data_IF_866472167919
#
_entry.id   IF_866472167919
#
_cell.length_a   1.000
_cell.length_b   1.000
_cell.length_c   1.000
_cell.angle_alpha   90.00
_cell.angle_beta   90.00
_cell.angle_gamma   90.00
#
_symmetry.space_group_name_H-M   'P 1'
#
loop_
_entity.id
_entity.type
_entity.pdbx_description
1 polymer ?
#
# COMPACT_ATOMS: atom_id res chain seq x y z
N UNK A 1 -13.64 22.92 31.04
CA UNK A 1 -12.87 23.53 30.15
C UNK A 1 -11.64 22.55 29.91
N UNK A 2 -11.80 21.13 30.31
CA UNK A 2 -10.94 19.73 29.95
C UNK A 2 -11.60 19.23 28.38
N UNK A 3 -12.87 19.35 28.94
CA UNK A 3 -13.82 18.94 27.03
C UNK A 3 -13.75 19.77 26.35
N UNK A 4 -13.45 21.33 26.75
CA UNK A 4 -13.26 22.84 25.25
C UNK A 4 -11.85 22.26 24.89
N UNK A 5 -10.72 21.75 25.67
CA UNK A 5 -9.79 21.47 25.31
C UNK A 5 -9.36 20.04 24.29
N UNK A 6 -10.14 19.13 24.59
CA UNK A 6 -10.62 17.81 23.97
C UNK A 6 -11.07 17.77 22.73
N UNK A 7 -12.44 18.91 22.73
CA UNK A 7 -13.09 18.94 21.15
C UNK A 7 -12.08 19.87 20.23
N UNK A 8 -11.04 20.60 21.16
CA UNK A 8 -10.49 21.34 19.93
C UNK A 8 -9.36 20.43 19.88
N UNK A 9 -8.83 19.79 20.31
CA UNK A 9 -7.66 19.02 19.98
C UNK A 9 -8.04 18.22 18.47
N UNK A 10 -9.42 17.32 18.86
CA UNK A 10 -10.07 16.46 18.07
C UNK A 10 -10.30 17.19 16.90
N UNK A 11 -10.67 18.48 16.57
CA UNK A 11 -10.62 19.61 15.56
C UNK A 11 -9.61 19.78 14.48
N UNK A 12 -8.50 20.13 15.41
CA UNK A 12 -7.11 20.34 14.86
C UNK A 12 -6.88 18.91 13.80
N UNK A 13 -6.80 17.57 14.73
CA UNK A 13 -6.21 16.76 14.63
C UNK A 13 -7.21 16.12 12.49
N UNK A 14 -8.55 16.16 13.12
CA UNK A 14 -9.40 15.94 11.50
C UNK A 14 -8.81 16.91 10.81
N UNK A 15 -8.69 18.39 10.95
CA UNK A 15 -8.27 19.18 9.98
C UNK A 15 -7.22 18.94 9.18
N UNK A 16 -6.06 18.42 9.88
CA UNK A 16 -4.54 18.33 9.79
C UNK A 16 -4.61 16.70 9.01
N UNK A 17 -5.35 15.78 9.52
CA UNK A 17 -6.07 14.42 8.27
C UNK A 17 -6.23 14.90 7.07
N UNK A 18 -7.52 15.90 7.39
CA UNK A 18 -8.14 15.36 5.38
C UNK A 18 -7.74 16.48 5.02
N UNK A 19 -6.63 17.37 5.52
CA UNK A 19 -5.01 17.85 4.78
C UNK A 19 -4.01 16.83 4.09
N UNK A 20 -3.77 15.94 5.08
CA UNK A 20 -3.14 14.71 4.72
C UNK A 20 -3.63 13.83 3.56
N UNK A 21 -4.94 13.76 3.18
CA UNK A 21 -5.88 13.53 2.73
C UNK A 21 -5.55 13.95 1.23
N UNK A 22 -5.60 15.10 1.32
CA UNK A 22 -5.68 16.08 -0.41
C UNK A 22 -4.69 15.87 -0.76
N UNK A 23 -3.27 15.91 0.11
CA UNK A 23 -2.33 16.31 -0.60
C UNK A 23 -1.55 14.80 -0.74
N UNK A 24 -2.11 13.63 -0.31
CA UNK A 24 -2.21 12.20 -1.09
C UNK A 24 -2.69 12.12 -1.79
N UNK A 25 -4.12 12.78 -2.66
CA UNK A 25 -4.54 13.10 -4.05
C UNK A 25 -3.70 13.89 -4.72
N UNK A 26 -2.91 14.44 -4.03
CA UNK A 26 -2.26 16.04 -5.13
C UNK A 26 -0.89 15.24 -5.55
N UNK A 27 -0.07 14.24 -4.62
CA UNK A 27 0.89 12.85 -4.98
C UNK A 27 0.42 12.13 -5.76
N UNK A 28 -0.50 11.64 -5.52
CA UNK A 28 -1.29 10.48 -7.13
C UNK A 28 -1.73 10.90 -8.06
N UNK A 29 -1.51 12.60 -8.14
CA UNK A 29 -2.06 13.08 -9.70
C UNK A 29 -1.15 13.99 -9.90
N UNK A 30 -0.16 13.80 -9.32
CA UNK A 30 1.61 14.28 -9.75
C UNK A 30 2.31 13.25 -10.42
N UNK A 31 2.13 12.02 -10.50
CA UNK A 31 2.35 11.09 -10.75
C UNK A 31 2.22 10.71 -12.24
N UNK A 32 3.21 10.07 -12.99
CA UNK A 32 3.35 10.15 -14.57
C UNK A 32 4.14 9.64 -14.97
N UNK A 33 4.00 8.28 -16.18
CA UNK A 33 5.00 7.31 -16.29
C UNK A 33 5.37 7.60 -18.35
N UNK A 34 6.28 7.96 -18.54
CA UNK A 34 6.97 8.54 -19.76
C UNK A 34 7.62 7.29 -20.41
N UNK A 35 7.27 7.18 -21.61
CA UNK A 35 8.53 5.87 -22.20
C UNK A 35 9.24 6.65 -22.45
N UNK A 36 10.62 6.49 -22.45
CA UNK A 36 11.94 6.70 -22.03
C UNK A 36 12.34 7.16 -23.42
N UNK A 37 12.26 6.22 -24.57
CA UNK A 37 12.41 6.29 -25.97
C UNK A 37 11.53 7.14 -26.52
N UNK A 38 9.97 7.04 -26.83
CA UNK A 38 9.50 8.02 -27.49
C UNK A 38 8.73 9.25 -26.85
N UNK A 39 9.18 9.37 -25.33
CA UNK A 39 8.66 10.42 -24.64
C UNK A 39 7.16 10.51 -24.45
N UNK A 40 6.53 9.79 -25.01
CA UNK A 40 4.58 9.66 -24.98
C UNK A 40 4.35 9.29 -23.56
N UNK A 41 3.32 9.58 -22.88
CA UNK A 41 2.87 9.36 -21.70
C UNK A 41 1.97 8.09 -22.23
N UNK A 42 2.59 7.07 -20.69
CA UNK A 42 1.71 5.86 -20.87
C UNK A 42 0.80 5.75 -19.54
N UNK A 43 0.82 6.70 -18.44
CA UNK A 43 -0.17 6.76 -17.28
C UNK A 43 -0.06 7.71 -17.18
N UNK A 44 -0.87 8.36 -15.88
CA UNK A 44 -1.01 9.50 -15.06
C UNK A 44 -1.95 9.16 -14.16
N UNK A 45 -1.26 9.80 -13.06
CA UNK A 45 -2.28 9.45 -11.83
C UNK A 45 -2.65 8.03 -11.17
N UNK A 46 -3.75 7.45 -11.09
CA UNK A 46 -3.88 6.61 -10.60
C UNK A 46 -3.72 5.67 -11.49
N UNK A 47 -3.53 5.38 -12.61
CA UNK A 47 -3.51 4.58 -13.66
C UNK A 47 -1.94 4.02 -13.65
N UNK A 48 -0.90 5.16 -13.25
CA UNK A 48 0.27 4.81 -12.96
C UNK A 48 0.41 3.53 -12.23
N UNK A 49 -0.76 3.12 -11.24
CA UNK A 49 -0.07 2.09 -9.87
C UNK A 49 -0.48 0.87 -10.96
N UNK A 50 -1.80 0.78 -11.72
CA UNK A 50 -1.93 0.11 -12.92
C UNK A 50 -1.25 -0.48 -13.64
N UNK A 51 -0.90 0.43 -14.52
CA UNK A 51 0.70 -0.05 -15.47
C UNK A 51 1.82 -0.47 -14.70
N UNK A 52 2.05 0.05 -13.52
CA UNK A 52 2.66 -0.80 -12.85
C UNK A 52 2.75 -1.79 -12.77
N UNK A 53 1.91 -2.31 -12.06
CA UNK A 53 1.57 -3.88 -11.15
C UNK A 53 1.42 -4.59 -12.69
N UNK A 54 0.54 -3.96 -13.73
CA UNK A 54 -0.17 -5.02 -14.62
C UNK A 54 1.43 -5.19 -15.59
N UNK A 55 2.08 -3.94 -16.26
CA UNK A 55 2.80 -3.99 -17.27
C UNK A 55 3.71 -4.35 -16.78
N UNK A 56 4.90 -3.99 -15.51
CA UNK A 56 5.88 -3.98 -15.05
C UNK A 56 6.05 -5.27 -13.82
N UNK A 57 5.07 -4.97 -13.18
CA UNK A 57 5.39 -6.15 -11.95
C UNK A 57 4.96 -7.81 -12.22
N UNK A 58 3.68 -7.67 -12.56
CA UNK A 58 2.83 -8.99 -13.01
C UNK A 58 3.84 -9.53 -14.74
N UNK A 59 3.36 -8.88 -15.42
CA UNK A 59 4.01 -9.50 -16.95
C UNK A 59 5.59 -10.01 -16.95
N UNK A 60 6.16 -9.18 -16.04
CA UNK A 60 7.82 -9.38 -16.03
C UNK A 60 8.23 -10.40 -14.75
N UNK A 61 7.27 -10.80 -14.08
CA UNK A 61 7.50 -11.71 -12.89
C UNK A 61 8.47 -12.83 -13.28
N UNK A 62 9.43 -13.58 -12.74
CA UNK A 62 9.87 -14.85 -13.00
C UNK A 62 9.24 -16.17 -11.99
N UNK A 63 8.34 -16.23 -13.02
CA UNK A 63 7.58 -17.76 -12.96
C UNK A 63 8.39 -18.75 -13.08
N UNK A 64 9.41 -19.18 -11.42
CA UNK A 64 9.88 -20.40 -11.36
C UNK A 64 8.90 -21.71 -11.49
N UNK A 65 9.45 -22.59 -11.70
CA UNK A 65 8.50 -23.80 -12.45
C UNK A 65 8.65 -24.57 -11.07
N UNK A 66 7.78 -24.73 -10.05
CA UNK A 66 7.00 -25.65 -9.49
C UNK A 66 7.55 -26.82 -8.08
N UNK A 67 8.82 -26.43 -8.28
CA UNK A 67 9.81 -27.12 -7.11
C UNK A 67 10.84 -26.73 -6.06
N UNK A 68 10.48 -25.17 -6.44
CA UNK A 68 11.86 -24.08 -5.59
C UNK A 68 10.94 -24.27 -4.07
N UNK A 69 12.15 -23.86 -3.12
CA UNK A 69 11.47 -24.01 -1.98
C UNK A 69 11.06 -22.85 -1.52
N UNK A 70 10.45 -22.61 -0.37
CA UNK A 70 10.29 -21.37 0.27
C UNK A 70 10.79 -19.90 0.03
N UNK A 71 12.09 -20.15 0.55
CA UNK A 71 13.33 -19.43 0.70
C UNK A 71 13.82 -18.78 -0.60
N UNK A 72 13.42 -19.59 -1.58
CA UNK A 72 13.96 -18.87 -3.34
C UNK A 72 12.99 -18.07 -3.42
N UNK A 73 11.51 -18.89 -3.70
CA UNK A 73 10.36 -17.71 -4.06
C UNK A 73 10.33 -16.52 -3.63
N UNK A 74 10.83 -16.20 -1.84
CA UNK A 74 10.82 -14.92 -0.87
C UNK A 74 11.77 -13.86 -1.64
N UNK A 75 13.22 -14.66 -2.11
CA UNK A 75 13.77 -13.92 -2.67
C UNK A 75 13.97 -13.44 -3.97
N UNK A 76 13.71 -14.36 -4.79
CA UNK A 76 12.72 -13.74 -6.21
C UNK A 76 11.83 -12.67 -6.17
N UNK A 77 10.52 -12.63 -5.42
CA UNK A 77 10.27 -11.59 -5.31
C UNK A 77 10.86 -10.23 -4.53
N UNK A 78 11.38 -10.32 -3.59
CA UNK A 78 12.40 -9.14 -3.21
C UNK A 78 13.29 -8.65 -4.01
N UNK A 79 14.04 -9.51 -5.12
CA UNK A 79 14.89 -9.15 -5.86
C UNK A 79 13.77 -8.54 -6.88
N UNK A 80 12.48 -8.76 -7.65
CA UNK A 80 11.90 -8.63 -8.44
C UNK A 80 11.10 -7.12 -7.75
N UNK A 81 10.58 -7.05 -6.72
CA UNK A 81 9.93 -5.88 -6.50
C UNK A 81 11.33 -4.93 -5.91
N UNK A 82 12.55 -4.81 -5.75
CA UNK A 82 13.63 -4.11 -5.27
C UNK A 82 13.44 -3.28 -6.82
N UNK A 83 13.81 -4.21 -7.79
CA UNK A 83 13.64 -3.81 -9.34
C UNK A 83 12.89 -2.68 -9.54
N UNK A 84 11.33 -2.36 -9.83
CA UNK A 84 10.54 -1.90 -10.21
C UNK A 84 10.54 -0.89 -8.98
N UNK A 85 10.56 -0.88 -7.96
CA UNK A 85 10.86 -0.33 -7.08
C UNK A 85 12.16 0.97 -7.16
N UNK A 86 13.38 0.23 -7.50
CA UNK A 86 14.28 1.37 -7.88
C UNK A 86 13.96 2.18 -9.48
N UNK A 87 13.27 1.49 -10.29
CA UNK A 87 12.99 1.93 -11.88
C UNK A 87 12.01 3.28 -10.81
N UNK A 88 10.85 2.98 -10.30
CA UNK A 88 9.56 4.09 -10.13
C UNK A 88 10.25 4.88 -8.46
N UNK A 89 11.11 4.70 -8.20
CA UNK A 89 11.61 5.21 -6.79
C UNK A 89 11.27 6.51 -6.99
N UNK A 90 11.28 7.53 -7.53
CA UNK A 90 11.04 8.87 -7.41
C UNK A 90 9.37 8.72 -6.80
N UNK A 91 8.47 8.05 -7.48
CA UNK A 91 6.87 8.36 -7.38
C UNK A 91 6.59 7.55 -6.06
N UNK A 92 7.11 5.97 -6.59
CA UNK A 92 6.78 5.19 -5.54
C UNK A 92 7.26 5.35 -3.83
N UNK A 93 8.49 5.86 -4.09
CA UNK A 93 9.13 6.33 -2.61
C UNK A 93 8.40 7.52 -2.18
N UNK A 94 7.97 8.22 -2.96
CA UNK A 94 7.18 10.28 -2.44
C UNK A 94 5.66 8.89 -1.43
N UNK A 95 5.48 8.77 -2.38
CA UNK A 95 4.29 7.78 -2.42
C UNK A 95 3.96 6.73 -0.78
N UNK A 96 5.04 6.24 -0.68
CA UNK A 96 5.48 5.26 0.33
C UNK A 96 5.49 5.58 1.53
N UNK A 97 6.65 6.90 1.64
CA UNK A 97 6.68 7.52 2.68
C UNK A 97 5.32 8.11 3.42
N UNK A 98 4.97 9.02 2.18
CA UNK A 98 3.68 9.97 2.74
C UNK A 98 2.34 8.76 2.96
N UNK A 99 2.34 7.62 2.60
CA UNK A 99 1.21 6.68 3.14
C UNK A 99 1.82 6.45 4.89
N UNK A 100 2.89 6.29 5.13
CA UNK A 100 3.24 5.45 6.05
C UNK A 100 3.31 7.12 7.28
N UNK A 101 3.54 7.78 7.13
CA UNK A 101 3.52 9.56 8.02
C UNK A 101 1.93 9.67 7.84
N UNK A 102 0.86 9.39 7.44
CA UNK A 102 -0.35 9.63 7.64
C UNK A 102 -0.71 8.32 8.71
N UNK A 103 -0.17 7.02 8.35
CA UNK A 103 -0.36 6.32 9.52
C UNK A 103 -0.11 6.51 10.54
N UNK A 104 1.17 7.10 10.93
CA UNK A 104 2.02 7.12 11.85
C UNK A 104 1.50 8.56 12.75
N UNK A 105 0.67 9.57 11.99
CA UNK A 105 -0.05 10.49 12.42
C UNK A 105 -1.41 9.97 13.16
N UNK A 106 -1.97 9.10 12.78
CA UNK A 106 -3.36 8.57 13.53
C UNK A 106 -2.55 7.67 14.78
N UNK A 107 -1.68 6.82 14.45
CA UNK A 107 -1.31 6.22 15.65
C UNK A 107 -0.82 7.19 16.95
N UNK A 108 -0.34 8.38 16.59
CA UNK A 108 0.41 9.77 17.82
C UNK A 108 -0.86 9.98 17.99
N UNK A 109 -1.89 10.35 17.56
CA UNK A 109 -2.96 11.53 17.64
C UNK A 109 -4.42 11.47 18.04
N UNK A 110 -4.63 10.07 17.38
CA UNK A 110 -6.25 9.61 17.47
C UNK A 110 -6.55 8.66 18.25
N UNK A 111 -6.96 8.76 19.56
CA UNK A 111 -7.73 7.51 20.42
C UNK A 111 -8.81 6.91 19.96
N UNK A 112 -9.47 7.48 19.19
CA UNK A 112 -10.45 6.81 17.91
C UNK A 112 -10.09 6.30 16.57
N UNK A 113 -9.24 5.31 16.86
CA UNK A 113 -8.81 4.96 15.36
C UNK A 113 -9.68 4.26 14.15
N UNK A 114 -10.66 3.92 15.13
CA UNK A 114 -11.61 3.18 14.08
C UNK A 114 -12.35 4.01 12.58
N UNK A 115 -12.68 5.31 12.74
CA UNK A 115 -13.15 6.49 11.51
C UNK A 115 -12.04 6.65 10.57
N UNK A 116 -11.03 7.27 11.14
CA UNK A 116 -9.83 7.85 10.20
C UNK A 116 -9.03 6.69 9.28
N UNK A 117 -8.54 5.50 10.22
CA UNK A 117 -8.41 4.52 9.22
C UNK A 117 -8.94 3.75 8.10
N UNK A 118 -10.68 3.65 8.36
CA UNK A 118 -11.49 3.25 7.45
C UNK A 118 -11.47 4.14 6.38
N UNK A 119 -11.76 5.56 6.54
CA UNK A 119 -11.50 6.40 5.68
C UNK A 119 -10.39 6.45 5.28
N UNK A 120 -8.88 6.31 5.62
CA UNK A 120 -7.89 6.42 4.91
C UNK A 120 -7.64 5.19 3.78
N UNK A 121 -8.64 4.13 4.13
CA UNK A 121 -8.26 2.91 3.56
C UNK A 121 -9.34 2.42 2.35
N UNK A 122 -10.51 3.48 2.33
CA UNK A 122 -11.46 3.57 1.08
C UNK A 122 -10.81 4.87 0.33
N UNK A 123 -9.63 5.51 0.63
CA UNK A 123 -8.94 6.20 -0.32
C UNK A 123 -8.07 5.68 -1.45
N UNK A 124 -7.55 4.11 -1.15
CA UNK A 124 -6.91 3.31 -1.81
C UNK A 124 -7.45 2.54 -3.15
N UNK A 125 -7.05 2.82 -3.87
CA UNK A 125 -7.58 1.86 -5.55
C UNK A 125 -6.83 0.73 -5.29
N UNK A 126 -7.41 -0.44 -5.75
CA UNK A 126 -7.16 -1.97 -5.85
C UNK A 126 -5.51 -1.98 -6.17
N UNK A 127 -5.34 -1.52 -7.20
CA UNK A 127 -3.77 -1.56 -7.81
C UNK A 127 -2.95 -0.45 -6.89
N UNK A 128 -3.34 0.33 -6.16
CA UNK A 128 -2.79 0.81 -4.78
C UNK A 128 -2.59 -0.08 -3.52
N UNK A 129 -3.66 -1.33 -3.23
CA UNK A 129 -3.44 -1.76 -2.50
C UNK A 129 -2.37 -2.99 -2.98
N UNK A 130 -2.43 -3.32 -3.94
CA UNK A 130 -1.55 -4.88 -4.50
C UNK A 130 0.07 -3.92 -4.49
N UNK A 131 0.24 -2.74 -4.55
CA UNK A 131 1.62 -2.35 -5.03
C UNK A 131 2.22 -1.81 -3.46
N UNK A 132 1.25 -1.69 -2.81
CA UNK A 132 1.64 -1.31 -1.13
C UNK A 132 1.49 -2.57 -0.43
N UNK A 133 0.82 -3.64 -0.81
CA UNK A 133 1.07 -5.27 -0.18
C UNK A 133 2.09 -5.50 -0.65
N UNK A 134 2.60 -6.06 -1.96
CA UNK A 134 3.96 -5.89 -2.24
C UNK A 134 5.35 -5.07 -1.52
N UNK A 135 4.70 -3.96 -1.18
CA UNK A 135 5.93 -3.14 -0.30
C UNK A 135 5.99 -3.76 1.05
N UNK A 136 4.45 -3.85 1.76
CA UNK A 136 4.72 -4.41 2.95
C UNK A 136 5.31 -6.17 2.88
N UNK A 137 5.07 -7.06 2.18
CA UNK A 137 5.75 -8.35 2.45
C UNK A 137 7.20 -8.24 1.64
N UNK A 138 7.87 -7.32 1.45
CA UNK A 138 8.93 -7.49 0.96
C UNK A 138 10.03 -6.20 2.00
N UNK A 139 11.82 -6.68 2.12
CA UNK A 139 12.07 -6.49 2.87
C UNK A 139 12.19 -4.50 3.08
N UNK A 140 12.04 -3.70 1.95
CA UNK A 140 11.40 -2.34 1.84
C UNK A 140 10.51 -1.54 2.97
N UNK A 141 9.10 -2.08 3.05
CA UNK A 141 7.96 -2.06 3.56
C UNK A 141 8.34 -2.71 4.59
N UNK A 142 8.94 -3.04 5.64
CA UNK A 142 8.93 -3.50 6.90
C UNK A 142 8.26 -2.38 8.13
N UNK A 143 8.77 -1.20 7.89
CA UNK A 143 7.91 -0.31 8.89
C UNK A 143 6.55 -0.10 8.51
N UNK A 144 6.18 0.05 7.39
CA UNK A 144 4.69 0.07 6.80
C UNK A 144 3.73 -1.44 7.71
N UNK A 145 4.54 -2.76 7.21
CA UNK A 145 3.80 -4.02 7.70
C UNK A 145 3.02 -3.72 9.50
N UNK A 146 3.81 -3.08 9.99
CA UNK A 146 3.16 -2.95 11.91
C UNK A 146 1.91 -2.15 11.56
N UNK A 147 1.46 -1.47 10.55
CA UNK A 147 0.71 -0.28 10.15
C UNK A 147 -0.47 -1.08 9.69
N UNK A 148 0.35 -1.50 8.64
CA UNK A 148 -0.73 -3.00 7.78
C UNK A 148 -1.57 -3.57 8.61
N UNK A 149 -0.98 -4.57 9.26
CA UNK A 149 -1.50 -5.47 10.08
C UNK A 149 -2.52 -4.54 11.41
N UNK A 150 -1.87 -3.70 12.40
CA UNK A 150 -2.84 -2.99 13.31
C UNK A 150 -3.86 -2.61 12.89
N UNK A 151 -4.37 -1.81 11.39
CA UNK A 151 -5.12 -1.42 10.72
C UNK A 151 -5.48 -2.22 9.50
N UNK A 152 -5.41 -3.51 9.74
CA UNK A 152 -6.05 -4.52 8.69
C UNK A 152 -6.39 -3.56 7.54
N UNK A 153 -5.24 -3.02 6.96
CA UNK A 153 -5.20 -2.41 5.37
C UNK A 153 -5.65 -3.30 3.98
N UNK A 154 -5.04 -4.42 4.60
CA UNK A 154 -5.57 -5.07 3.38
C UNK A 154 -6.81 -5.93 2.90
N UNK A 155 -7.60 -5.95 4.25
CA UNK A 155 -8.68 -6.79 3.77
C UNK A 155 -9.75 -7.32 2.88
N UNK A 156 -10.33 -5.83 1.96
CA UNK A 156 -10.22 -5.95 1.36
C UNK A 156 -9.72 -5.76 -0.09
N UNK A 157 -8.06 -6.13 -0.42
CA UNK A 157 -7.29 -6.30 -1.47
C UNK A 157 -7.93 -7.19 -2.46
N UNK A 158 -7.94 -7.01 -3.36
CA UNK A 158 -8.27 -8.14 -4.90
C UNK A 158 -6.94 -9.33 -4.88
N UNK A 159 -7.32 -10.07 -4.00
CA UNK A 159 -5.93 -11.06 -3.93
C UNK A 159 -6.51 -11.93 -5.08
N UNK A 160 -6.99 -12.10 -5.63
CA UNK A 160 -7.45 -12.73 -7.12
C UNK A 160 -6.31 -12.20 -8.51
N UNK A 161 -6.04 -10.59 -7.96
CA UNK A 161 -5.22 -9.85 -8.70
C UNK A 161 -3.45 -10.67 -8.59
N UNK A 162 -3.35 -11.56 -7.85
CA UNK A 162 -1.94 -11.24 -7.22
C UNK A 162 -1.36 -12.48 -8.03
N UNK A 163 0.26 -11.96 -8.65
CA UNK A 163 1.20 -12.67 -9.18
C UNK A 163 1.04 -14.74 -8.97
N UNK A 164 0.87 -14.64 -7.45
CA UNK A 164 1.37 -15.89 -6.89
C UNK A 164 0.42 -16.53 -5.85
N UNK A 165 -0.28 -17.30 -5.62
CA UNK A 165 -1.31 -17.82 -5.07
C UNK A 165 -0.10 -17.43 -3.48
N UNK A 166 0.84 -18.34 -3.50
CA UNK A 166 1.87 -18.39 -2.36
C UNK A 166 2.30 -16.98 -1.90
N UNK A 167 2.03 -15.91 -2.97
CA UNK A 167 2.66 -14.75 -1.66
C UNK A 167 0.85 -14.09 -0.73
N UNK A 168 0.19 -14.53 -1.04
CA UNK A 168 -0.85 -14.57 0.07
C UNK A 168 -0.60 -14.86 1.53
N UNK A 169 0.09 -16.22 1.14
CA UNK A 169 0.62 -16.89 2.07
C UNK A 169 1.50 -16.40 3.32
N UNK A 170 2.55 -15.81 2.74
CA UNK A 170 3.39 -14.73 2.64
C UNK A 170 3.41 -13.48 3.55
N UNK A 171 2.25 -13.22 3.22
CA UNK A 171 1.23 -11.96 3.82
C UNK A 171 0.88 -12.60 5.11
N UNK A 172 0.02 -13.38 5.27
CA UNK A 172 -0.25 -14.26 6.52
C UNK A 172 0.92 -14.43 7.69
N UNK A 173 1.86 -15.06 7.16
CA UNK A 173 3.23 -15.26 8.37
C UNK A 173 3.65 -14.16 8.64
N UNK A 174 3.82 -13.07 7.91
CA UNK A 174 4.02 -11.53 8.32
C UNK A 174 2.53 -10.77 8.64
N UNK A 175 1.75 -11.55 9.32
CA UNK A 175 0.65 -10.78 9.82
C UNK A 175 0.07 -9.51 8.71
N UNK A 176 0.04 -9.48 7.72
CA UNK A 176 -0.20 -8.27 7.17
C UNK A 176 -1.78 -8.40 6.43
N UNK A 177 -1.96 -9.82 6.36
CA UNK A 177 -3.16 -10.46 5.85
C UNK A 177 -3.74 -11.05 7.29
N UNK A 178 -5.20 -11.05 7.43
CA UNK A 178 -5.79 -11.57 8.51
C UNK A 178 -6.07 -13.10 8.50
N UNK A 179 -5.99 -13.99 9.16
CA UNK A 179 -6.37 -15.20 8.48
C UNK A 179 -7.57 -15.60 8.58
N UNK A 180 -8.39 -14.51 7.54
CA UNK A 180 -9.90 -14.57 7.42
C UNK A 180 -10.20 -15.12 6.02
N UNK A 181 -10.19 -16.14 6.15
CA UNK A 181 -11.25 -17.16 4.94
C UNK A 181 -12.27 -17.54 5.96
N UNK A 182 -13.14 -16.66 6.15
CA UNK A 182 -14.66 -16.74 6.76
C UNK A 182 -15.09 -16.29 7.36
N UNK A 183 -14.75 -14.48 7.35
CA UNK A 183 -16.10 -13.29 7.54
C UNK A 183 -15.91 -12.46 6.72
N UNK A 184 -16.56 -12.59 5.91
CA UNK A 184 -17.31 -11.84 4.87
C UNK A 184 -18.20 -11.07 6.03
N UNK A 185 -18.00 -10.40 7.15
CA UNK A 185 -19.17 -9.65 7.72
C UNK A 185 -19.30 -8.21 6.79
N UNK A 186 -20.84 -8.21 6.52
CA UNK A 186 -21.59 -7.56 6.07
C UNK A 186 -21.35 -6.01 6.80
N UNK A 187 -21.05 -5.28 6.20
CA UNK A 187 -21.85 -4.02 6.79
C UNK A 187 -21.90 -2.75 6.07
#
# INVERSE_FOLDING_TARGET
>A
MEDQRDNLRRQIFDSVFFSMISNLETIRNSMDIIDPNEGTVLATGRDCFRFIFEEDFKKKYPLTSLGDNSQSSKKILNDHFDSIYKFYRNDLGHYFRYVYNIYKYIEENDSMYSFHNKLLRSQFSDYELLILYYNCICTRGEKLQRYAEKYSLFDNMPDDLLVNEGHLEIGRQLGVIGNSSGDKLED
#
